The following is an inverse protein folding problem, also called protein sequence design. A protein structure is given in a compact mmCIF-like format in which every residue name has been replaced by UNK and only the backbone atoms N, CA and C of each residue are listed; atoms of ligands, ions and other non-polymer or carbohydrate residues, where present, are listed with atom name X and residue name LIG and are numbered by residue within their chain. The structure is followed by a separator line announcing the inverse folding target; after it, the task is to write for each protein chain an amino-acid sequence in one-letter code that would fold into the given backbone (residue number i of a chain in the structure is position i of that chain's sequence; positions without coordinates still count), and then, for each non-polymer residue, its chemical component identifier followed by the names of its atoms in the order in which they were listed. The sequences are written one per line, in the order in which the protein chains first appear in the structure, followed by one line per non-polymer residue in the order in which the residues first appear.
data_IF_568528274882
#
_entry.id   IF_568528274882
#
_cell.length_a   1.000
_cell.length_b   1.000
_cell.length_c   1.000
_cell.angle_alpha   90.00
_cell.angle_beta   90.00
_cell.angle_gamma   90.00
#
_symmetry.space_group_name_H-M   'P 1'
#
loop_
_entity.id
_entity.type
_entity.pdbx_description
1 polymer ?
#
# COMPACT_ATOMS: atom_id res chain seq x y z
N UNK A 1 -4.06 -0.90 2.45
CA UNK A 1 -5.48 -0.82 3.09
C UNK A 1 -5.79 -0.57 5.06
N UNK A 2 -5.04 0.33 5.19
CA UNK A 2 -4.85 0.83 6.40
C UNK A 2 -5.61 2.35 6.76
N UNK A 3 -6.54 2.45 8.34
CA UNK A 3 -7.00 3.67 7.99
C UNK A 3 -6.33 4.58 8.15
N UNK A 4 -6.21 6.08 8.55
CA UNK A 4 -5.35 7.08 8.31
C UNK A 4 -4.77 7.18 9.88
N UNK A 5 -5.39 5.91 11.00
CA UNK A 5 -5.27 6.41 12.26
C UNK A 5 -4.34 5.29 12.72
N UNK A 6 -3.34 4.57 12.18
CA UNK A 6 -2.44 3.72 12.40
C UNK A 6 -1.46 4.31 13.07
N UNK A 7 -0.56 3.72 13.90
CA UNK A 7 0.98 4.25 14.90
C UNK A 7 1.46 5.18 14.20
N UNK A 8 2.23 4.27 12.96
CA UNK A 8 3.39 4.59 11.70
C UNK A 8 2.66 5.85 10.57
N UNK A 9 1.04 5.87 10.44
CA UNK A 9 0.78 6.58 9.80
C UNK A 9 0.78 8.21 10.53
N UNK A 10 0.66 8.41 11.72
CA UNK A 10 1.10 9.49 12.75
C UNK A 10 2.32 9.66 13.06
N UNK A 11 3.14 9.06 12.96
CA UNK A 11 4.60 8.66 13.51
C UNK A 11 5.04 9.60 12.32
N UNK A 12 4.53 8.94 10.55
CA UNK A 12 5.29 9.82 9.61
C UNK A 12 4.90 10.59 9.41
N UNK A 13 3.90 11.15 9.23
CA UNK A 13 2.93 12.57 9.04
C UNK A 13 3.22 13.64 10.00
N UNK A 14 3.09 13.23 11.26
CA UNK A 14 3.20 14.13 12.45
C UNK A 14 5.01 14.28 12.37
N UNK A 15 5.45 13.73 12.91
CA UNK A 15 7.00 13.72 13.32
C UNK A 15 7.81 13.94 11.80
N UNK A 16 7.72 13.32 11.19
CA UNK A 16 8.56 13.43 10.11
C UNK A 16 8.07 14.38 9.15
N UNK A 17 7.11 14.87 8.70
CA UNK A 17 6.65 15.59 7.95
C UNK A 17 6.68 14.73 6.42
N UNK A 18 6.19 13.05 6.58
CA UNK A 18 6.39 12.14 5.36
C UNK A 18 5.21 12.31 5.00
N UNK A 19 4.82 13.08 3.66
CA UNK A 19 3.29 12.71 2.95
C UNK A 19 2.63 11.24 3.38
N UNK A 20 1.29 11.50 3.70
CA UNK A 20 0.95 9.92 3.58
C UNK A 20 -0.44 9.77 3.12
N UNK A 21 -1.13 9.13 2.03
CA UNK A 21 -1.99 9.33 1.60
C UNK A 21 -2.69 7.65 2.19
N UNK A 22 -3.95 7.80 3.04
CA UNK A 22 -4.30 6.42 3.67
C UNK A 22 -6.00 6.83 3.80
N UNK A 23 -6.62 5.93 3.87
CA UNK A 23 -8.47 5.72 4.52
C UNK A 23 -8.50 4.39 3.54
N UNK A 24 -9.63 4.48 4.36
CA UNK A 24 -10.85 3.57 4.10
C UNK A 24 -12.40 3.92 3.45
N UNK A 25 -12.56 2.93 2.76
CA UNK A 25 -13.87 3.82 2.19
C UNK A 25 -15.16 2.82 3.02
N UNK A 26 -15.01 1.67 3.40
CA UNK A 26 -15.41 0.56 3.88
C UNK A 26 -14.93 0.23 5.81
N UNK A 27 -15.71 -0.23 6.89
CA UNK A 27 -14.71 -0.26 7.90
C UNK A 27 -14.78 -2.61 7.68
N UNK A 28 -15.76 -2.83 6.91
CA UNK A 28 -15.79 -3.80 6.16
C UNK A 28 -14.51 -5.02 5.77
N UNK A 29 -14.32 -5.84 5.79
CA UNK A 29 -13.04 -6.58 5.09
C UNK A 29 -13.61 -7.31 3.63
N UNK A 30 -12.75 -6.67 2.64
CA UNK A 30 -13.20 -6.81 1.15
C UNK A 30 -14.13 -8.01 1.04
N UNK A 31 -13.95 -8.94 1.28
CA UNK A 31 -14.99 -10.14 1.31
C UNK A 31 -16.47 -10.71 1.61
N UNK A 32 -16.69 -8.68 2.10
CA UNK A 32 -18.18 -9.04 2.81
C UNK A 32 -18.63 -7.36 2.39
N UNK A 33 -17.99 -6.74 1.63
CA UNK A 33 -18.16 -5.63 1.09
C UNK A 33 -19.32 -5.84 -0.26
N UNK A 34 -19.95 -4.86 -0.27
CA UNK A 34 -20.93 -4.93 -1.56
C UNK A 34 -20.13 -4.53 -2.82
N UNK A 35 -20.75 -4.54 -4.25
CA UNK A 35 -19.99 -3.95 -5.25
C UNK A 35 -20.00 -2.50 -5.57
N UNK A 36 -20.89 -1.72 -4.78
CA UNK A 36 -20.74 0.06 -4.40
C UNK A 36 -19.30 0.13 -3.38
N UNK A 37 -19.19 -0.85 -2.33
CA UNK A 37 -17.95 -0.58 -1.14
C UNK A 37 -16.72 -0.73 -2.04
N UNK A 38 -16.91 -2.23 -3.05
CA UNK A 38 -15.56 -2.00 -3.82
C UNK A 38 -14.89 -1.21 -4.76
N UNK A 39 -16.22 -0.82 -5.15
CA UNK A 39 -15.95 0.33 -6.28
C UNK A 39 -15.32 1.66 -5.60
N UNK A 40 -16.04 2.49 -4.50
CA UNK A 40 -15.70 3.56 -3.75
C UNK A 40 -14.22 3.14 -3.05
N UNK A 41 -13.85 1.96 -2.76
CA UNK A 41 -12.52 1.74 -2.29
C UNK A 41 -11.84 1.51 -3.15
N UNK A 42 -12.16 1.34 -4.66
CA UNK A 42 -10.52 1.10 -5.94
C UNK A 42 -10.65 2.71 -6.08
N UNK A 43 -11.87 3.48 -6.16
CA UNK A 43 -11.81 5.01 -6.06
C UNK A 43 -10.61 5.91 -4.93
N UNK A 44 -10.87 5.51 -3.99
CA UNK A 44 -10.00 5.88 -2.80
C UNK A 44 -8.90 5.51 -2.71
N UNK A 45 -8.02 4.21 -3.47
CA UNK A 45 -7.05 4.01 -3.74
C UNK A 45 -6.63 5.03 -4.86
N UNK A 46 -7.01 4.72 -5.52
CA UNK A 46 -6.48 5.36 -7.22
C UNK A 46 -6.51 6.83 -6.89
N UNK A 47 -7.26 7.65 -6.32
CA UNK A 47 -6.96 8.62 -5.33
C UNK A 47 -5.52 8.71 -5.10
N UNK A 48 -5.75 8.34 -4.08
CA UNK A 48 -4.38 8.21 -2.88
C UNK A 48 -2.90 7.66 -3.79
N UNK A 49 -3.32 7.04 -4.56
CA UNK A 49 -1.71 6.74 -5.90
C UNK A 49 -1.44 8.20 -6.52
N UNK A 50 -2.94 8.42 -7.17
CA UNK A 50 -2.92 9.62 -8.16
C UNK A 50 -2.09 10.87 -7.72
N UNK A 51 -2.02 11.31 -6.17
CA UNK A 51 -1.96 12.18 -5.28
C UNK A 51 -0.27 12.05 -4.98
N UNK A 52 0.15 10.63 -4.60
CA UNK A 52 1.04 10.48 -4.40
C UNK A 52 2.13 10.69 -5.73
N UNK A 53 1.94 9.92 -6.55
CA UNK A 53 2.59 10.48 -7.66
C UNK A 53 2.33 11.78 -8.16
N UNK A 54 1.85 12.49 -7.79
CA UNK A 54 1.34 14.40 -7.67
C UNK A 54 2.45 14.41 -7.30
N UNK A 55 2.88 14.37 -6.06
CA UNK A 55 3.98 14.91 -4.94
C UNK A 55 5.18 14.11 -5.65
N UNK A 56 5.32 13.50 -6.43
CA UNK A 56 6.72 13.16 -6.89
C UNK A 56 6.85 13.45 -8.17
N UNK A 57 6.09 14.50 -8.78
CA UNK A 57 5.93 14.78 -9.94
C UNK A 57 7.57 16.15 -10.17
N UNK A 58 8.06 16.06 -10.37
CA UNK A 58 9.68 16.62 -10.62
C UNK A 58 10.75 15.65 -10.43
N UNK A 59 10.68 15.29 -8.74
CA UNK A 59 11.57 14.83 -8.17
C UNK A 59 12.35 14.05 -8.87
N UNK A 60 13.76 14.53 -8.51
CA UNK A 60 15.18 13.54 -9.30
C UNK A 60 15.14 12.54 -8.12
N UNK A 61 15.13 12.56 -6.86
CA UNK A 61 15.12 11.66 -5.73
C UNK A 61 13.74 11.17 -5.29
N UNK A 62 13.92 9.99 -4.07
CA UNK A 62 12.54 9.84 -3.33
C UNK A 62 12.72 8.56 -3.24
N UNK A 63 11.34 8.33 -2.36
CA UNK A 63 10.84 7.03 -1.67
C UNK A 63 9.57 7.31 -1.69
N UNK A 64 8.86 6.41 -2.96
CA UNK A 64 7.33 5.76 -2.74
C UNK A 64 6.86 4.88 -2.10
N UNK A 65 6.54 4.65 -1.12
CA UNK A 65 6.00 2.98 -0.38
C UNK A 65 5.02 3.31 -0.60
N UNK A 66 4.02 2.17 -1.30
CA UNK A 66 2.90 1.31 -1.62
C UNK A 66 2.56 0.23 -0.51
N UNK A 67 2.53 0.52 0.34
CA UNK A 67 1.89 -0.76 1.62
C UNK A 67 0.52 -1.47 1.13
N UNK A 68 0.49 -2.66 0.97
CA UNK A 68 -0.03 -3.62 0.44
C UNK A 68 -0.48 -3.51 -0.74
N UNK A 69 -0.30 -3.47 -1.62
CA UNK A 69 -0.47 -3.17 -2.74
C UNK A 69 -0.85 -3.62 -3.72
N UNK A 70 -0.09 -5.21 -3.48
CA UNK A 70 0.05 -6.76 -3.92
C UNK A 70 -1.24 -7.14 -3.72
N UNK A 71 -1.50 -6.84 -2.42
CA UNK A 71 -2.95 -7.78 -2.48
C UNK A 71 -4.25 -6.83 -2.86
N UNK A 72 -4.16 -5.63 -3.30
CA UNK A 72 -4.97 -4.66 -3.91
C UNK A 72 -5.19 -5.03 -5.28
N UNK A 73 -3.84 -4.81 -5.57
CA UNK A 73 -3.98 -5.18 -6.89
C UNK A 73 -4.18 -6.88 -7.72
N UNK A 74 -3.88 -7.86 -6.56
CA UNK A 74 -4.65 -8.98 -6.81
C UNK A 74 -6.58 -9.28 -6.36
N UNK A 75 -6.86 -8.17 -6.12
CA UNK A 75 -8.27 -8.21 -5.53
C UNK A 75 -9.01 -6.77 -6.55
N UNK A 76 -8.12 -6.18 -7.53
CA UNK A 76 -8.41 -5.62 -8.55
C UNK A 76 -9.06 -4.20 -7.58
N UNK A 77 -8.31 -3.71 -6.72
CA UNK A 77 -9.22 -2.75 -6.18
C UNK A 77 -7.92 -1.47 -5.74
N UNK A 78 -7.14 -1.25 -7.21
CA UNK A 78 -6.22 -0.42 -7.76
C UNK A 78 -5.96 -0.49 -8.79
N UNK A 79 -6.03 0.42 -9.85
CA UNK A 79 -5.97 0.82 -11.31
C UNK A 79 -4.70 0.18 -11.67
N UNK A 80 -4.38 -0.92 -12.19
CA UNK A 80 -2.96 -1.17 -12.45
C UNK A 80 -2.19 -0.36 -13.30
N UNK A 81 -2.81 0.78 -14.02
CA UNK A 81 -2.21 1.06 -14.98
C UNK A 81 -1.41 2.19 -14.40
N UNK A 82 -1.98 2.93 -12.48
CA UNK A 82 -1.61 3.77 -11.83
C UNK A 82 -0.33 2.81 -11.00
N UNK A 83 -0.51 1.96 -10.62
CA UNK A 83 0.30 0.99 -10.44
C UNK A 83 2.27 0.98 -11.19
N UNK A 84 1.65 0.96 -12.70
CA UNK A 84 2.83 0.73 -13.52
C UNK A 84 3.39 2.12 -13.46
N UNK A 85 3.03 3.55 -13.85
CA UNK A 85 3.03 4.71 -13.61
C UNK A 85 4.00 4.59 -12.59
N UNK A 86 3.44 3.97 -11.49
CA UNK A 86 4.79 4.10 -9.79
C UNK A 86 5.87 3.60 -10.09
N UNK A 87 5.67 2.39 -10.34
CA UNK A 87 6.93 1.68 -10.76
C UNK A 87 7.64 2.41 -12.07
N UNK A 88 7.02 2.76 -13.15
CA UNK A 88 8.34 3.75 -14.15
C UNK A 88 8.92 5.43 -13.40
N UNK A 89 8.47 5.58 -12.22
CA UNK A 89 9.20 6.51 -11.39
C UNK A 89 10.69 6.10 -11.02
N UNK A 90 10.60 4.96 -11.08
CA UNK A 90 12.16 4.15 -10.76
C UNK A 90 13.07 5.04 -11.54
N UNK A 91 13.14 4.50 -12.74
CA UNK A 91 13.36 5.35 -14.38
C UNK A 91 14.12 7.03 -13.85
N UNK A 92 13.27 7.56 -13.02
CA UNK A 92 13.50 8.57 -12.72
C UNK A 92 14.10 9.33 -11.59
N UNK A 93 14.95 8.22 -10.93
CA UNK A 93 15.65 8.31 -9.37
C UNK A 93 14.62 7.90 -8.07
N UNK A 94 13.37 7.38 -8.47
CA UNK A 94 12.42 7.71 -7.28
C UNK A 94 12.52 6.45 -6.89
N UNK A 95 13.16 5.40 -5.83
CA UNK A 95 12.81 4.26 -5.46
C UNK A 95 11.40 3.61 -4.96
N UNK A 96 10.96 2.59 -5.25
CA UNK A 96 9.51 2.50 -5.30
C UNK A 96 9.85 1.08 -4.68
N UNK A 97 9.00 0.81 -3.42
CA UNK A 97 8.51 -0.46 -2.64
C UNK A 97 7.31 -0.90 -2.64
N UNK A 98 6.76 -1.93 -3.07
CA UNK A 98 5.94 -2.32 -2.89
C UNK A 98 5.40 -3.31 -1.46
N UNK A 99 4.81 -4.26 -1.02
CA UNK A 99 4.20 -4.54 0.13
C UNK A 99 3.18 -5.22 -0.37
N UNK A 100 3.28 -6.94 -0.03
CA UNK A 100 2.00 -7.70 -0.06
C UNK A 100 2.27 -8.93 -0.25
N UNK A 101 1.15 -9.40 -0.74
CA UNK A 101 1.23 -10.84 -0.98
C UNK A 101 1.25 -11.70 -2.72
N UNK A 102 1.50 -12.64 -3.26
CA UNK A 102 1.74 -13.16 -4.13
C UNK A 102 1.74 -12.19 -5.19
N UNK A 103 2.63 -11.89 -5.43
CA UNK A 103 3.04 -10.72 -6.39
C UNK A 103 3.07 -10.98 -8.06
N UNK A 104 2.41 -10.75 -8.86
CA UNK A 104 1.65 -10.66 -10.19
C UNK A 104 3.42 -10.79 -10.86
N UNK A 105 3.17 -12.23 -12.49
CA UNK A 105 4.70 -12.26 -12.79
C UNK A 105 5.47 -10.85 -12.94
N UNK A 106 4.50 -10.15 -13.77
CA UNK A 106 4.99 -8.83 -14.32
C UNK A 106 5.51 -7.69 -13.15
N UNK A 107 4.70 -7.77 -12.08
CA UNK A 107 6.15 -7.34 -10.90
C UNK A 107 6.91 -7.83 -10.75
N UNK A 108 7.21 -9.24 -10.36
CA UNK A 108 8.41 -9.97 -9.86
C UNK A 108 9.23 -9.82 -11.18
N UNK A 109 9.02 -9.88 -12.42
CA UNK A 109 10.00 -9.26 -13.74
C UNK A 109 10.43 -8.09 -14.01
N UNK A 110 9.76 -7.06 -13.29
CA UNK A 110 10.39 -5.37 -12.87
C UNK A 110 11.26 -5.34 -11.67
N UNK A 111 10.87 -6.30 -10.76
CA UNK A 111 11.42 -5.57 -9.55
C UNK A 111 12.89 -6.20 -9.25
N UNK A 112 14.01 -5.06 -9.35
CA UNK A 112 15.05 -5.08 -9.07
C UNK A 112 15.71 -6.33 -7.51
N UNK A 113 14.71 -6.18 -6.72
CA UNK A 113 14.85 -6.41 -5.46
C UNK A 113 13.68 -7.61 -5.12
N UNK A 114 13.72 -8.63 -4.36
CA UNK A 114 12.96 -9.29 -3.99
C UNK A 114 13.49 -9.99 -2.70
N UNK A 115 12.31 -9.50 -1.92
CA UNK A 115 12.09 -10.30 -0.02
C UNK A 115 11.09 -11.15 0.13
N UNK A 116 11.49 -12.11 0.51
CA UNK A 116 9.97 -13.13 1.02
C UNK A 116 10.15 -13.11 2.05
N UNK A 117 9.14 -12.67 2.90
CA UNK A 117 9.38 -13.06 4.75
C UNK A 117 8.31 -13.91 4.72
N UNK A 118 9.14 -14.91 5.49
CA UNK A 118 7.73 -15.99 5.91
C UNK A 118 7.82 -16.27 7.03
N UNK A 119 6.63 -16.71 7.55
CA UNK A 119 5.89 -16.38 9.16
C UNK A 119 6.39 -17.80 9.51
N UNK A 120 7.68 -17.82 10.38
CA UNK A 120 7.49 -18.75 11.42
C UNK A 120 6.71 -19.08 12.43
N UNK A 121 6.20 -17.91 12.93
CA UNK A 121 5.65 -17.90 14.52
C UNK A 121 4.84 -16.42 14.47
N UNK A 122 3.10 -17.16 14.72
CA UNK A 122 2.47 -15.92 14.87
C UNK A 122 1.83 -15.45 16.03
N UNK A 123 1.82 -14.85 16.92
CA UNK A 123 0.94 -14.74 17.89
C UNK A 123 -0.57 -14.70 18.23
N UNK A 124 -0.99 -14.22 16.68
CA UNK A 124 -2.92 -14.80 16.70
C UNK A 124 -3.00 -16.06 16.52
N UNK A 125 -1.80 -17.14 16.36
CA UNK A 125 -2.11 -18.36 16.35
C UNK A 125 -2.39 -19.17 18.11
N UNK A 126 -1.69 -18.05 18.56
CA UNK A 126 -1.93 -18.34 20.63
C UNK A 126 -3.13 -17.53 21.03
N UNK A 127 -3.95 -17.21 20.28
CA UNK A 127 -5.20 -15.98 20.94
C UNK A 127 -4.73 -14.84 21.27
N UNK A 128 -3.46 -14.16 20.95
CA UNK A 128 -3.27 -13.33 21.42
C UNK A 128 -3.96 -12.38 20.12
N UNK A 129 -4.41 -10.88 20.70
CA UNK A 129 -5.36 -10.06 20.02
C UNK A 129 -4.17 -9.11 19.64
N UNK A 130 -4.68 -8.23 18.32
CA UNK A 130 -3.60 -6.85 18.11
C UNK A 130 -3.26 -6.23 18.96
N UNK A 131 -2.33 -5.39 18.97
CA UNK A 131 -1.81 -4.51 20.16
C UNK A 131 -1.75 -2.92 19.55
N UNK A 132 -2.09 -2.03 20.08
CA UNK A 132 -1.66 -0.70 19.27
C UNK A 132 0.14 -0.50 19.46
N UNK A 133 0.31 0.45 18.32
CA UNK A 133 1.69 1.06 18.26
C UNK A 133 2.52 -0.66 17.77
N UNK A 134 2.46 -1.98 17.79
CA UNK A 134 3.02 -2.74 17.05
C UNK A 134 2.00 -4.36 15.90
N UNK A 135 0.68 -4.12 15.82
CA UNK A 135 0.23 -4.38 14.99
C UNK A 135 -1.12 -3.81 14.68
N UNK A 136 -1.19 -2.49 14.67
CA UNK A 136 -1.73 -1.46 14.38
C UNK A 136 -1.82 -0.02 15.21
#
# INVERSE_FOLDING_TARGET
LKDGESGEVRLLAEHFGVPVFAGKASDKFTWSMTSEELAATCELHDGNLASALAELEGAQEGLLVLDEALDALSKGLVDEALVDRALDMSARGVEVALTGRAPSRKIVEKADYITEMRCEKHPYEQGICAREGVEY
#
